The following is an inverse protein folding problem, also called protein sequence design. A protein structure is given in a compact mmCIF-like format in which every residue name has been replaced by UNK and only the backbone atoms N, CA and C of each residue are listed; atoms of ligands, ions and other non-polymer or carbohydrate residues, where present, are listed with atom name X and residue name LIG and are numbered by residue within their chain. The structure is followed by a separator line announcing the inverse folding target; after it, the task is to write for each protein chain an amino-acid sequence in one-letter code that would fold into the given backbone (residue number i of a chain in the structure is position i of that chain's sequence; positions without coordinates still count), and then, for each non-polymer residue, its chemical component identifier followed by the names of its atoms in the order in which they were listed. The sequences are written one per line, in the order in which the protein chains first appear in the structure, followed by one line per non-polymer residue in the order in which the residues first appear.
data_IF_996303491945
#
_entry.id   IF_996303491945
#
_cell.length_a   1.000
_cell.length_b   1.000
_cell.length_c   1.000
_cell.angle_alpha   90.00
_cell.angle_beta   90.00
_cell.angle_gamma   90.00
#
_symmetry.space_group_name_H-M   'P 1'
#
loop_
_entity.id
_entity.type
_entity.pdbx_description
1 polymer ?
#
# COMPACT_ATOMS: atom_id res chain seq x y z
N UNK A 1 9.61 15.83 8.24
CA UNK A 1 8.62 15.19 8.14
C UNK A 1 8.15 16.12 6.36
N UNK A 2 7.91 14.92 5.55
CA UNK A 2 7.53 15.76 4.19
C UNK A 2 6.43 16.19 4.16
N UNK A 3 5.67 17.20 3.95
CA UNK A 3 4.45 18.04 4.36
C UNK A 3 3.14 17.77 2.62
N UNK A 4 3.50 16.59 2.44
CA UNK A 4 2.15 16.00 2.00
C UNK A 4 2.41 16.90 0.75
N UNK A 5 3.02 18.15 0.24
CA UNK A 5 2.95 18.84 -0.52
C UNK A 5 2.34 17.69 -2.19
N UNK A 6 3.26 17.35 -2.71
CA UNK A 6 3.34 16.19 -3.76
C UNK A 6 1.14 15.64 -4.02
N UNK A 7 1.23 15.38 -2.27
CA UNK A 7 -0.13 14.46 -2.45
C UNK A 7 -1.20 15.12 -2.71
N UNK A 8 -1.38 16.52 -2.05
CA UNK A 8 -2.66 17.41 -1.81
C UNK A 8 -2.55 18.42 -3.34
N UNK A 9 -1.16 18.47 -3.96
CA UNK A 9 -1.37 19.00 -5.07
C UNK A 9 -1.76 18.37 -6.36
N UNK A 10 -1.88 16.79 -6.64
CA UNK A 10 -2.45 16.06 -7.43
C UNK A 10 -3.96 14.85 -6.68
N UNK A 11 -4.33 15.02 -5.25
CA UNK A 11 -5.05 15.04 -4.41
C UNK A 11 -6.05 16.02 -3.83
N UNK A 12 -6.40 16.95 -4.47
CA UNK A 12 -7.19 18.03 -3.71
C UNK A 12 -7.95 17.42 -2.12
N UNK A 13 -8.78 16.60 -2.49
CA UNK A 13 -9.66 15.60 -1.56
C UNK A 13 -8.93 15.48 -0.40
N UNK A 14 -7.86 15.45 -0.64
CA UNK A 14 -6.97 15.32 0.75
C UNK A 14 -6.12 16.07 1.33
N UNK A 15 -6.92 17.52 0.69
CA UNK A 15 -6.17 19.01 1.46
C UNK A 15 -6.34 19.10 2.63
N UNK A 16 -7.65 18.74 3.58
CA UNK A 16 -7.76 18.83 4.94
C UNK A 16 -7.15 17.91 5.92
N UNK A 17 -6.34 16.78 5.26
CA UNK A 17 -5.66 15.73 6.29
C UNK A 17 -4.21 16.55 6.28
N UNK A 18 -3.77 16.44 7.65
CA UNK A 18 -2.72 16.92 8.06
C UNK A 18 -1.37 16.00 7.91
N UNK A 19 -0.18 16.96 7.99
CA UNK A 19 0.49 16.56 7.38
C UNK A 19 1.43 15.10 8.10
N UNK A 20 1.08 14.85 9.20
CA UNK A 20 1.26 13.40 9.98
C UNK A 20 0.68 12.08 9.38
N UNK A 21 -0.61 12.35 8.94
CA UNK A 21 -1.41 11.81 8.25
C UNK A 21 -1.73 11.43 7.13
N UNK A 22 -0.90 12.63 6.32
CA UNK A 22 -1.58 12.42 4.80
C UNK A 22 -1.45 11.08 4.03
N UNK A 23 -0.13 10.73 4.09
CA UNK A 23 0.22 9.09 4.41
C UNK A 23 -0.98 7.64 4.18
N UNK A 24 -1.28 8.36 5.12
CA UNK A 24 -2.76 7.07 5.78
C UNK A 24 -4.01 8.00 5.91
N UNK A 25 -4.66 8.45 4.83
CA UNK A 25 -5.65 9.54 5.55
C UNK A 25 -6.91 8.54 5.69
N UNK A 26 -7.35 7.70 5.33
CA UNK A 26 -8.37 6.83 6.24
C UNK A 26 -8.15 6.54 7.24
N UNK A 27 -6.71 5.78 7.92
CA UNK A 27 -6.93 5.95 9.61
C UNK A 27 -7.48 6.98 10.00
N UNK A 28 -6.74 8.48 10.16
CA UNK A 28 -7.26 9.70 9.99
C UNK A 28 -8.81 10.04 10.27
N UNK A 29 -9.22 10.02 8.89
CA UNK A 29 -10.75 10.25 8.97
C UNK A 29 -11.17 9.39 9.56
N UNK A 30 -11.36 8.02 10.02
CA UNK A 30 -11.76 6.70 11.04
C UNK A 30 -12.28 7.56 12.47
N UNK A 31 -10.69 7.56 12.95
CA UNK A 31 -10.45 8.13 14.04
C UNK A 31 -10.89 9.76 14.56
N UNK A 32 -11.47 10.52 13.44
CA UNK A 32 -11.79 11.70 13.38
C UNK A 32 -13.24 11.88 12.95
N UNK A 33 -13.80 10.52 12.73
CA UNK A 33 -15.35 10.36 12.16
C UNK A 33 -15.12 11.60 10.97
N UNK A 34 -14.89 11.83 10.09
CA UNK A 34 -14.77 12.35 8.83
C UNK A 34 -15.25 11.57 7.75
N UNK A 35 -15.81 12.12 7.08
CA UNK A 35 -16.11 11.68 5.55
C UNK A 35 -15.19 11.80 4.46
N UNK A 36 -13.86 11.65 3.99
CA UNK A 36 -13.05 11.69 2.87
C UNK A 36 -13.77 11.57 1.83
N UNK A 37 -13.68 12.32 0.28
CA UNK A 37 -13.98 12.19 -1.04
C UNK A 37 -12.60 11.78 -1.85
N UNK A 38 -12.05 10.44 -0.81
CA UNK A 38 -11.27 9.96 -1.48
C UNK A 38 -10.81 8.19 -0.69
N UNK A 39 -10.87 7.48 -1.75
CA UNK A 39 -11.70 6.09 -1.51
C UNK A 39 -10.63 5.52 -0.16
N UNK A 40 -11.19 4.33 0.71
CA UNK A 40 -10.88 3.43 1.79
C UNK A 40 -9.45 2.89 0.45
N UNK A 41 -8.53 1.68 1.04
CA UNK A 41 -7.53 1.18 0.90
C UNK A 41 -8.51 0.32 0.45
N UNK A 42 -7.88 -0.05 -1.19
CA UNK A 42 -8.41 -1.00 -2.04
C UNK A 42 -7.92 -2.62 -1.20
N UNK A 43 -6.52 -2.83 -0.55
CA UNK A 43 -5.93 -3.78 -0.19
C UNK A 43 -5.28 -3.66 1.21
N UNK A 44 -5.19 -4.82 1.91
CA UNK A 44 -4.58 -4.74 3.15
C UNK A 44 -3.07 -4.68 2.79
N UNK A 45 -1.99 -3.49 2.71
CA UNK A 45 -0.63 -3.73 2.23
C UNK A 45 -0.09 -4.92 3.09
N UNK A 46 -0.22 -4.94 4.05
CA UNK A 46 0.97 -5.95 4.66
C UNK A 46 0.02 -7.70 4.40
N UNK A 47 -1.15 -7.80 4.25
CA UNK A 47 -1.33 -9.20 3.63
C UNK A 47 -0.85 -9.38 2.20
N UNK A 48 -1.06 -7.81 1.73
CA UNK A 48 -0.78 -8.31 -0.20
C UNK A 48 0.96 -8.70 -0.40
N UNK A 49 1.02 -7.87 0.98
CA UNK A 49 2.80 -8.20 0.12
C UNK A 49 3.20 -9.31 1.18
N UNK A 50 2.89 -9.63 1.71
CA UNK A 50 3.02 -11.25 2.53
C UNK A 50 2.81 -11.81 1.27
N UNK A 51 1.59 -12.28 0.45
CA UNK A 51 0.97 -12.91 -0.50
C UNK A 51 1.81 -12.82 -1.73
N UNK A 52 2.47 -11.74 -1.91
CA UNK A 52 3.21 -11.48 -3.12
C UNK A 52 4.69 -12.13 -2.97
N UNK A 53 5.36 -11.98 -1.44
CA UNK A 53 6.30 -12.96 -1.55
C UNK A 53 6.26 -13.84 -1.19
N UNK A 54 5.60 -14.70 -0.59
CA UNK A 54 5.12 -16.35 -1.05
C UNK A 54 4.64 -16.76 -2.00
N UNK A 55 4.54 -15.97 -3.05
CA UNK A 55 4.55 -16.44 -4.57
C UNK A 55 5.48 -16.43 -5.17
N UNK A 56 6.11 -15.31 -4.85
CA UNK A 56 7.16 -15.18 -5.20
C UNK A 56 9.12 -15.86 -5.02
N UNK A 57 8.64 -16.49 -3.80
CA UNK A 57 9.50 -17.83 -3.16
C UNK A 57 9.42 -18.85 -3.93
N UNK A 58 7.90 -19.71 -3.88
CA UNK A 58 7.38 -20.27 -4.50
C UNK A 58 7.69 -20.89 -6.17
N UNK A 59 7.42 -19.36 -6.90
CA UNK A 59 8.16 -19.23 -8.75
C UNK A 59 9.75 -19.80 -8.78
N UNK A 60 10.44 -18.62 -7.76
CA UNK A 60 11.77 -18.75 -7.91
C UNK A 60 12.50 -20.36 -7.42
N UNK A 61 11.88 -20.76 -6.32
CA UNK A 61 12.48 -22.52 -5.72
C UNK A 61 11.62 -23.29 -6.72
N UNK A 62 10.55 -23.13 -7.50
CA UNK A 62 9.68 -23.72 -9.04
C UNK A 62 11.03 -23.56 -10.06
N UNK A 63 11.30 -22.72 -10.03
CA UNK A 63 12.43 -22.08 -11.40
C UNK A 63 13.81 -22.82 -11.04
N UNK A 64 14.45 -22.94 -10.11
CA UNK A 64 15.38 -23.70 -9.48
C UNK A 64 15.54 -25.32 -9.71
N UNK A 65 14.54 -25.60 -9.24
CA UNK A 65 14.22 -27.18 -9.29
C UNK A 65 14.22 -27.76 -10.61
N UNK A 66 13.17 -27.25 -11.93
CA UNK A 66 13.75 -26.75 -13.22
C UNK A 66 14.97 -26.69 -13.80
N UNK A 67 15.70 -25.96 -12.76
CA UNK A 67 17.17 -26.11 -13.84
C UNK A 67 18.27 -27.15 -12.62
N UNK A 68 17.76 -27.69 -12.03
CA UNK A 68 18.63 -29.24 -11.26
C UNK A 68 18.69 -30.11 -11.79
N UNK A 69 17.34 -30.50 -13.13
CA UNK A 69 17.30 -31.96 -13.85
C UNK A 69 17.53 -31.78 -14.81
N UNK A 70 18.69 -31.95 -15.00
CA UNK A 70 19.78 -32.41 -16.28
C UNK A 70 19.36 -34.33 -16.41
N UNK A 71 19.19 -34.99 -17.26
CA UNK A 71 18.44 -36.31 -17.74
C UNK A 71 19.89 -37.11 -17.35
#
# INVERSE_FOLDING_TARGET
MRRGIFIRHYLPELAGVPDSDIHQPHVWAEKHHKKLDYPAPIVDHKVARKKTLDAFERAKSAGLRASKEPE
#
